data_IF_054977297125
#
_entry.id   IF_054977297125
#
_cell.length_a   1.000
_cell.length_b   1.000
_cell.length_c   1.000
_cell.angle_alpha   90.00
_cell.angle_beta   90.00
_cell.angle_gamma   90.00
#
_symmetry.space_group_name_H-M   'P 1'
#
loop_
_entity.id
_entity.type
_entity.pdbx_description
1 polymer ?
#
# COMPACT_ATOMS: atom_id res chain seq x y z
N UNK A 1 0.21 47.66 -55.37
CA UNK A 1 0.47 48.70 -53.95
C UNK A 1 -0.42 48.54 -53.39
N UNK A 2 -0.32 47.88 -51.83
CA UNK A 2 0.07 46.82 -51.30
C UNK A 2 -0.66 46.34 -50.04
N UNK A 3 -0.67 44.91 -50.34
CA UNK A 3 -0.08 43.85 -48.92
C UNK A 3 -1.44 43.95 -47.87
N UNK A 4 -2.15 42.76 -47.54
CA UNK A 4 -3.01 42.39 -47.15
C UNK A 4 -1.96 41.71 -45.99
N UNK A 5 -2.59 42.20 -44.43
CA UNK A 5 -2.00 41.72 -43.33
C UNK A 5 -3.10 41.25 -42.25
N UNK A 6 -2.44 39.62 -43.04
CA UNK A 6 -2.95 38.64 -41.80
C UNK A 6 -2.50 38.14 -40.77
N UNK A 7 -3.13 38.96 -39.29
CA UNK A 7 -2.36 38.07 -38.25
C UNK A 7 -2.97 36.58 -37.66
N UNK A 8 -1.88 35.78 -38.46
CA UNK A 8 -1.32 34.52 -37.92
C UNK A 8 -1.46 34.59 -36.02
N UNK A 9 -2.21 34.40 -35.02
CA UNK A 9 -1.53 33.82 -33.83
C UNK A 9 -1.19 32.62 -33.83
N UNK A 10 -0.20 32.66 -33.62
CA UNK A 10 0.62 31.08 -32.99
C UNK A 10 0.26 30.61 -31.91
N UNK A 11 -1.12 29.81 -31.41
CA UNK A 11 -1.19 29.28 -30.70
C UNK A 11 0.05 28.00 -30.20
N UNK A 12 1.05 28.62 -29.26
CA UNK A 12 2.26 27.62 -28.82
C UNK A 12 1.72 26.55 -27.94
N UNK A 13 1.28 25.65 -28.48
CA UNK A 13 1.16 24.09 -28.24
C UNK A 13 2.31 23.40 -27.18
N UNK A 14 2.24 24.16 -26.50
CA UNK A 14 3.50 23.49 -25.33
C UNK A 14 2.66 22.11 -25.18
N UNK A 15 3.72 21.04 -25.52
CA UNK A 15 3.44 19.88 -24.92
C UNK A 15 3.14 19.79 -22.88
N UNK A 16 2.22 19.46 -22.93
CA UNK A 16 2.14 19.07 -20.85
C UNK A 16 2.55 17.50 -20.74
N UNK A 17 4.00 17.73 -20.88
CA UNK A 17 4.56 16.62 -20.60
C UNK A 17 4.11 16.08 -19.31
N UNK A 18 3.12 14.89 -18.95
CA UNK A 18 2.58 14.55 -17.73
C UNK A 18 3.97 13.47 -16.74
N UNK A 19 4.37 14.31 -16.14
CA UNK A 19 5.49 13.52 -15.21
C UNK A 19 4.69 12.37 -14.34
N UNK A 20 4.61 11.30 -14.64
CA UNK A 20 4.06 10.50 -13.44
C UNK A 20 4.97 10.12 -12.87
N UNK A 21 4.80 10.72 -11.64
CA UNK A 21 5.71 10.20 -10.76
C UNK A 21 6.07 9.16 -9.81
N UNK A 22 7.84 8.68 -10.36
CA UNK A 22 7.64 7.19 -10.17
C UNK A 22 7.14 7.01 -8.59
N UNK A 23 6.00 6.33 -8.58
CA UNK A 23 5.72 6.23 -6.70
C UNK A 23 6.39 5.01 -6.53
N UNK A 24 7.36 5.42 -5.48
CA UNK A 24 8.24 4.46 -4.90
C UNK A 24 7.49 2.84 -4.82
N UNK A 25 8.01 2.29 -5.32
CA UNK A 25 7.20 0.73 -5.84
C UNK A 25 6.61 -0.21 -3.83
N UNK A 26 5.90 -0.43 -3.94
CA UNK A 26 5.68 -0.45 -2.63
C UNK A 26 6.26 -2.04 -2.24
N UNK A 27 6.26 -2.83 -3.17
CA UNK A 27 6.96 -4.19 -2.85
C UNK A 27 8.20 -4.07 -1.82
N UNK A 28 8.55 -5.21 -0.90
CA UNK A 28 9.41 -5.17 -0.09
C UNK A 28 8.63 -6.18 1.02
N UNK A 29 9.74 -6.35 2.17
CA UNK A 29 9.32 -6.91 3.13
C UNK A 29 9.65 -6.03 4.55
N UNK A 30 7.95 -6.13 4.98
CA UNK A 30 7.93 -5.38 5.80
C UNK A 30 7.39 -5.94 7.58
N UNK A 31 8.47 -5.34 8.83
CA UNK A 31 7.89 -5.11 9.90
C UNK A 31 7.51 -4.66 10.83
N UNK A 32 6.85 -5.62 11.39
CA UNK A 32 5.70 -4.47 12.62
C UNK A 32 6.58 -4.17 13.93
N UNK A 33 6.26 -2.65 13.81
CA UNK A 33 6.88 -1.90 15.29
C UNK A 33 6.33 -1.28 15.61
N UNK A 34 5.98 -0.91 16.89
CA UNK A 34 5.23 0.03 17.97
C UNK A 34 3.55 -0.88 18.83
N UNK A 35 3.78 -2.36 18.15
CA UNK A 35 2.86 -3.25 18.92
C UNK A 35 3.76 -3.75 19.94
N UNK A 36 3.27 -3.40 21.11
CA UNK A 36 3.59 -4.68 22.53
C UNK A 36 3.11 -6.02 22.15
N UNK A 37 3.96 -6.67 22.24
CA UNK A 37 3.57 -8.33 22.52
C UNK A 37 3.24 -8.46 21.21
N UNK A 38 3.27 -8.20 20.48
CA UNK A 38 3.02 -8.92 18.73
C UNK A 38 3.90 -8.64 18.01
N UNK A 39 4.40 -9.67 17.10
CA UNK A 39 4.77 -9.33 15.77
C UNK A 39 4.21 -9.92 14.67
N UNK A 40 4.45 -9.07 14.08
CA UNK A 40 3.35 -9.31 12.44
C UNK A 40 5.04 -9.29 11.22
N UNK A 41 4.77 -9.82 9.96
CA UNK A 41 5.45 -9.58 8.71
C UNK A 41 4.38 -9.38 7.88
N UNK A 42 4.87 -8.62 6.46
CA UNK A 42 3.90 -8.38 5.52
C UNK A 42 4.82 -8.39 4.36
N UNK A 43 4.89 -9.51 3.74
CA UNK A 43 5.85 -9.40 2.11
C UNK A 43 4.46 -8.78 0.86
N UNK A 44 5.21 -7.98 0.43
CA UNK A 44 4.41 -7.19 -0.70
C UNK A 44 5.33 -7.99 -2.02
N UNK A 45 4.74 -8.28 -3.15
CA UNK A 45 5.14 -8.70 -4.20
C UNK A 45 5.09 -7.60 -5.55
N UNK A 46 5.62 -7.77 -6.38
CA UNK A 46 5.70 -6.68 -7.72
C UNK A 46 4.56 -7.23 -8.53
N UNK A 47 3.84 -8.33 -8.05
CA UNK A 47 3.02 -9.48 -9.26
C UNK A 47 1.43 -8.73 -8.45
N UNK A 48 1.63 -8.22 -7.18
CA UNK A 48 0.08 -8.02 -6.66
C UNK A 48 -0.29 -8.67 -5.71
N UNK A 49 0.69 -9.93 -5.45
CA UNK A 49 0.64 -11.19 -4.35
C UNK A 49 0.88 -10.83 -2.85
N UNK A 50 0.44 -10.66 -1.59
CA UNK A 50 1.09 -10.30 -0.19
C UNK A 50 1.33 -11.90 0.32
N UNK A 51 2.19 -12.35 1.08
CA UNK A 51 1.66 -13.36 1.55
C UNK A 51 2.59 -12.27 3.41
N UNK A 52 1.68 -12.73 4.32
CA UNK A 52 1.44 -12.20 5.72
C UNK A 52 1.73 -12.99 7.00
N UNK A 53 2.18 -12.34 8.43
CA UNK A 53 2.26 -13.63 9.32
C UNK A 53 2.16 -12.71 10.60
N UNK A 54 1.70 -13.05 11.44
CA UNK A 54 1.15 -12.67 13.28
C UNK A 54 1.50 -13.48 14.16
N UNK A 55 1.80 -13.49 15.41
CA UNK A 55 1.82 -13.61 16.07
C UNK A 55 1.67 -12.75 17.48
N UNK A 56 0.94 -13.40 18.70
CA UNK A 56 0.48 -13.21 19.73
C UNK A 56 0.12 -14.27 20.73
N UNK A 57 1.42 -13.78 21.63
CA UNK A 57 1.32 -15.01 22.66
C UNK A 57 1.43 -16.33 22.20
N UNK A 58 0.46 -17.43 22.59
CA UNK A 58 0.42 -18.84 21.63
C UNK A 58 -0.44 -18.87 20.60
N UNK A 59 -1.08 -17.83 20.22
CA UNK A 59 -1.93 -17.13 18.96
C UNK A 59 -0.80 -16.99 17.50
N UNK A 60 -1.15 -17.81 16.47
CA UNK A 60 -0.48 -17.21 15.46
C UNK A 60 -1.33 -17.24 14.13
N UNK A 61 -0.73 -16.76 13.23
CA UNK A 61 -2.01 -16.79 11.51
C UNK A 61 -0.93 -16.48 10.59
N UNK A 62 -1.25 -17.16 9.96
CA UNK A 62 -0.53 -16.63 8.31
C UNK A 62 -2.06 -16.39 7.13
N UNK A 63 -1.37 -15.63 6.55
CA UNK A 63 -2.37 -15.21 4.78
C UNK A 63 -2.02 -14.81 4.38
N UNK A 64 -2.31 -15.21 2.91
CA UNK A 64 -1.62 -15.00 1.48
C UNK A 64 -2.89 -14.48 0.89
N UNK A 65 -2.65 -13.47 -0.55
CA UNK A 65 -3.74 -13.07 -1.38
C UNK A 65 -3.14 -11.71 -2.44
N UNK A 66 -3.73 -10.89 -2.34
CA UNK A 66 -3.79 -10.17 -2.78
C UNK A 66 -3.67 -8.30 -2.46
N UNK A 67 -3.12 -7.45 -3.27
CA UNK A 67 -2.87 -6.15 -2.77
C UNK A 67 -2.80 -5.11 -3.43
N UNK A 68 -3.71 -3.82 -3.06
CA UNK A 68 -4.05 -3.19 -4.79
C UNK A 68 -3.91 -1.44 -3.79
N UNK A 69 -3.42 -0.54 -3.96
CA UNK A 69 -3.16 1.14 -3.58
C UNK A 69 -4.49 2.34 -4.14
N UNK A 70 -4.90 2.34 -3.40
CA UNK A 70 -5.49 3.69 -3.68
C UNK A 70 -5.69 5.02 -3.18
N UNK A 71 -5.25 6.15 -3.87
CA UNK A 71 -5.08 7.33 -3.25
C UNK A 71 -4.89 7.55 -1.55
N UNK A 72 -3.56 6.78 -1.13
CA UNK A 72 -2.40 6.64 -0.02
C UNK A 72 -3.23 5.34 0.63
N UNK A 73 -4.17 4.50 0.12
CA UNK A 73 -4.28 3.29 1.17
C UNK A 73 -4.24 2.19 0.83
N UNK A 74 -3.20 1.32 0.97
CA UNK A 74 -3.02 0.04 0.65
C UNK A 74 -3.78 -0.95 1.13
N UNK A 75 -4.99 -1.88 0.47
CA UNK A 75 -5.71 -2.68 1.06
C UNK A 75 -5.05 -4.05 0.57
N UNK A 76 -5.25 -4.94 1.72
CA UNK A 76 -5.06 -6.47 1.57
C UNK A 76 -6.19 -7.25 1.19
N UNK A 77 -6.42 -8.14 0.70
CA UNK A 77 -7.05 -8.97 0.23
C UNK A 77 -6.90 -10.18 0.63
N UNK A 78 -7.17 -10.90 1.84
CA UNK A 78 -6.96 -12.13 2.04
C UNK A 78 -7.69 -13.31 1.27
N UNK A 79 -6.85 -14.48 1.03
CA UNK A 79 -7.53 -15.58 -0.08
C UNK A 79 -7.92 -16.84 1.38
N UNK A 80 -6.71 -16.58 2.29
CA UNK A 80 -7.14 -17.27 3.55
C UNK A 80 -8.30 -17.33 4.25
N UNK A 81 -8.81 -18.79 4.23
CA UNK A 81 -9.86 -18.81 5.64
C UNK A 81 -9.16 -19.02 6.73
N UNK A 82 -9.70 -18.14 7.76
CA UNK A 82 -9.01 -18.34 8.93
C UNK A 82 -9.47 -20.19 9.54
N UNK A 83 -8.89 -20.41 10.23
CA UNK A 83 -9.11 -22.08 10.62
C UNK A 83 -10.04 -22.49 11.83
N UNK A 84 -10.31 -20.71 12.50
CA UNK A 84 -10.72 -20.78 13.59
C UNK A 84 -11.01 -19.32 14.05
N UNK A 85 -12.11 -19.22 14.90
CA UNK A 85 -11.77 -17.75 15.82
C UNK A 85 -10.85 -17.30 16.63
N UNK A 86 -9.54 -18.20 16.59
CA UNK A 86 -8.27 -18.28 17.83
C UNK A 86 -7.03 -17.81 15.94
N UNK A 87 -7.50 -18.11 15.10
CA UNK A 87 -6.81 -17.86 13.79
C UNK A 87 -6.83 -16.34 13.84
N UNK A 88 -5.17 -15.83 14.06
CA UNK A 88 -5.49 -14.20 14.00
C UNK A 88 -5.15 -14.32 12.55
N UNK A 89 -5.01 -15.11 11.20
CA UNK A 89 -4.98 -15.24 9.69
C UNK A 89 -5.82 -13.73 9.37
N UNK A 90 -7.33 -13.89 10.46
CA UNK A 90 -8.69 -13.26 10.09
C UNK A 90 -8.17 -11.56 10.69
N UNK A 91 -7.26 -10.84 10.66
CA UNK A 91 -6.24 -9.89 10.88
C UNK A 91 -6.18 -9.13 9.50
N UNK A 92 -6.22 -9.92 8.49
CA UNK A 92 -5.43 -9.32 7.21
C UNK A 92 -6.96 -9.96 6.21
N UNK A 93 -7.89 -9.97 6.79
CA UNK A 93 -9.21 -10.81 5.54
C UNK A 93 -9.03 -9.44 4.32
N UNK A 94 -9.15 -7.91 4.74
CA UNK A 94 -9.31 -6.77 4.03
C UNK A 94 -8.51 -6.26 4.88
N UNK A 95 -7.36 -6.10 5.25
CA UNK A 95 -6.75 -5.20 6.22
C UNK A 95 -6.35 -3.94 5.36
N UNK A 96 -6.39 -2.58 5.88
CA UNK A 96 -6.80 -1.16 5.36
C UNK A 96 -5.21 -0.55 5.91
N UNK A 97 -3.87 -0.32 5.37
CA UNK A 97 -3.04 0.28 5.50
C UNK A 97 -2.60 1.79 5.16
N UNK A 98 -2.73 2.89 5.85
CA UNK A 98 -2.39 4.12 5.49
C UNK A 98 -0.81 4.29 4.54
N UNK A 99 -1.06 4.27 3.80
CA UNK A 99 0.67 4.77 3.12
C UNK A 99 1.42 5.73 3.20
N UNK A 100 2.29 5.82 4.16
CA UNK A 100 3.11 7.47 4.92
C UNK A 100 4.08 6.93 4.97
N UNK A 101 4.82 8.01 5.03
CA UNK A 101 6.23 7.84 4.89
C UNK A 101 7.07 7.25 5.64
N UNK A 102 8.06 5.79 4.95
CA UNK A 102 8.24 5.39 5.33
C UNK A 102 7.35 4.19 6.73
N UNK A 103 6.72 4.35 6.95
CA UNK A 103 5.38 3.88 7.52
C UNK A 103 4.13 2.77 6.08
N UNK A 104 3.90 1.77 6.39
CA UNK A 104 2.44 1.36 6.28
C UNK A 104 1.96 1.62 7.82
N UNK A 105 1.14 2.25 8.09
CA UNK A 105 0.02 2.55 9.17
C UNK A 105 -0.98 1.77 8.95
N UNK A 106 -1.10 0.81 10.31
CA UNK A 106 -2.45 0.20 11.01
C UNK A 106 -2.90 1.32 12.18
N UNK A 107 -4.12 0.92 11.98
CA UNK A 107 -4.66 1.38 12.92
C UNK A 107 -5.42 1.04 13.94
N UNK A 108 -5.26 0.38 15.10
CA UNK A 108 -5.95 -0.07 16.16
C UNK A 108 -7.17 -0.03 16.49
N UNK A 109 -6.98 1.56 16.84
CA UNK A 109 -8.34 2.21 17.56
C UNK A 109 -8.15 2.54 18.75
N UNK A 110 -6.81 1.59 19.50
CA UNK A 110 -6.34 2.27 20.59
C UNK A 110 -5.07 2.85 20.52
N UNK A 111 -4.42 3.07 19.23
CA UNK A 111 -2.98 3.35 18.55
C UNK A 111 -3.03 2.74 17.33
N UNK A 112 -1.83 3.82 16.89
CA UNK A 112 -0.97 3.36 15.88
C UNK A 112 0.29 2.39 15.57
N UNK A 113 0.34 1.48 14.85
CA UNK A 113 1.68 0.75 14.71
C UNK A 113 1.72 0.69 13.09
N UNK A 114 3.27 0.62 13.12
CA UNK A 114 4.09 0.63 11.66
C UNK A 114 4.35 -0.55 10.85
N UNK A 115 4.25 -0.82 10.17
CA UNK A 115 5.04 -1.64 9.08
C UNK A 115 6.18 -0.69 8.20
N UNK A 116 6.96 -1.57 8.72
CA UNK A 116 8.27 -0.54 7.99
C UNK A 116 9.13 -1.40 7.13
N UNK A 117 9.52 -1.11 6.12
CA UNK A 117 10.14 -1.91 5.15
C UNK A 117 12.06 -1.99 5.87
N UNK A 118 12.18 -3.17 5.74
CA UNK A 118 13.76 -3.32 6.04
C UNK A 118 13.78 -3.87 4.86
#
# INVERSE_FOLDING_TARGET
MELKTLFFAALIWLPITQASADTPSLDGHYYLVGAMEMGAELLLRKDGTFDAGVAYGSADGFAKGTWQVDKEILTLKSATKPASDKDLSALFEDLQLAVEPNCLAVDFGNGKACFRRQ
#
